data_IF_713701819558
#
_entry.id   IF_713701819558
#
_cell.length_a   1.000
_cell.length_b   1.000
_cell.length_c   1.000
_cell.angle_alpha   90.00
_cell.angle_beta   90.00
_cell.angle_gamma   90.00
#
_symmetry.space_group_name_H-M   'P 1'
#
loop_
_entity.id
_entity.type
_entity.pdbx_description
1 polymer ?
#
# COMPACT_ATOMS: atom_id res chain seq x y z
N UNK A 1 -12.97 -9.11 -12.01
CA UNK A 1 -14.06 -8.79 -12.28
C UNK A 1 -14.90 -8.16 -10.95
N UNK A 2 -15.93 -7.04 -11.19
CA UNK A 2 -16.17 -6.05 -10.19
C UNK A 2 -17.40 -7.47 -9.16
N UNK A 3 -17.27 -7.44 -7.60
CA UNK A 3 -17.54 -8.59 -6.66
C UNK A 3 -18.51 -7.71 -5.99
N UNK A 4 -19.75 -7.35 -5.50
CA UNK A 4 -20.36 -6.91 -4.39
C UNK A 4 -21.04 -7.79 -3.40
N UNK A 5 -20.00 -7.44 -2.19
CA UNK A 5 -21.05 -8.28 -0.93
C UNK A 5 -22.02 -7.02 -0.66
N UNK A 6 -23.61 -7.44 -0.09
CA UNK A 6 -24.23 -6.65 0.37
C UNK A 6 -24.37 -7.10 1.55
N UNK A 7 -24.31 -6.25 2.89
CA UNK A 7 -24.36 -6.09 4.38
C UNK A 7 -25.79 -5.55 4.34
N UNK A 8 -26.37 -6.20 5.11
CA UNK A 8 -27.82 -5.69 5.53
C UNK A 8 -28.38 -6.90 7.05
N UNK A 9 -29.11 -5.68 7.65
CA UNK A 9 -30.03 -6.31 8.60
C UNK A 9 -31.30 -6.38 7.93
N UNK A 10 -32.01 -7.62 8.57
CA UNK A 10 -33.48 -8.47 8.28
C UNK A 10 -34.33 -7.86 9.33
N UNK A 11 -34.36 -6.77 8.98
CA UNK A 11 -35.80 -5.77 8.98
C UNK A 11 -36.63 -5.89 8.83
N UNK A 12 -37.45 -6.35 7.69
CA UNK A 12 -38.70 -6.55 8.04
C UNK A 12 -38.51 -7.30 6.11
N UNK A 13 -39.88 -8.41 5.75
CA UNK A 13 -39.85 -8.79 4.35
C UNK A 13 -39.80 -7.94 3.33
N UNK A 14 -40.07 -6.22 2.96
CA UNK A 14 -40.32 -5.42 2.48
C UNK A 14 -38.83 -5.30 2.29
N UNK A 15 -37.50 -4.81 3.15
CA UNK A 15 -36.53 -4.52 3.41
C UNK A 15 -35.67 -5.80 2.29
N UNK A 16 -35.69 -7.09 2.96
CA UNK A 16 -34.96 -8.05 2.26
C UNK A 16 -35.00 -7.97 1.03
N UNK A 17 -36.82 -8.18 0.28
CA UNK A 17 -36.92 -8.08 -1.23
C UNK A 17 -36.45 -7.26 -1.63
N UNK A 18 -36.40 -5.65 -1.24
CA UNK A 18 -35.78 -4.61 -1.77
C UNK A 18 -34.37 -4.48 -1.77
N UNK A 19 -33.88 -5.47 -1.17
CA UNK A 19 -32.15 -5.85 -1.36
C UNK A 19 -32.11 -6.86 -2.25
N UNK A 20 -32.60 -7.55 -2.26
CA UNK A 20 -32.83 -8.82 -3.30
C UNK A 20 -32.81 -8.40 -4.77
N UNK A 21 -33.65 -7.23 -5.02
CA UNK A 21 -33.92 -6.25 -6.33
C UNK A 21 -32.58 -5.93 -6.40
N UNK A 22 -31.94 -5.19 -5.51
CA UNK A 22 -30.43 -4.66 -6.05
C UNK A 22 -29.68 -5.33 -6.02
N UNK A 23 -29.81 -6.36 -5.63
CA UNK A 23 -28.79 -7.47 -6.22
C UNK A 23 -29.17 -7.90 -7.37
N UNK A 24 -30.42 -7.92 -7.97
CA UNK A 24 -30.75 -8.64 -9.08
C UNK A 24 -30.42 -7.16 -10.18
N UNK A 25 -30.78 -6.25 -9.83
CA UNK A 25 -30.32 -5.32 -10.80
C UNK A 25 -28.74 -5.11 -10.93
N UNK A 26 -28.05 -5.38 -9.89
CA UNK A 26 -26.87 -4.95 -10.34
C UNK A 26 -25.78 -6.28 -10.92
N UNK A 27 -26.28 -7.54 -10.53
CA UNK A 27 -26.24 -8.90 -11.65
C UNK A 27 -26.59 -8.35 -13.17
N UNK A 28 -27.85 -8.14 -13.28
CA UNK A 28 -28.55 -7.83 -14.79
C UNK A 28 -27.59 -7.00 -15.52
N UNK A 29 -26.62 -5.55 -14.96
CA UNK A 29 -25.50 -4.70 -15.06
C UNK A 29 -24.04 -5.40 -15.05
N UNK A 30 -23.74 -6.78 -15.21
CA UNK A 30 -22.80 -7.56 -15.24
C UNK A 30 -22.09 -6.90 -13.54
N UNK A 31 -22.35 -7.11 -12.66
CA UNK A 31 -21.75 -7.07 -11.26
C UNK A 31 -22.31 -8.20 -10.54
N UNK A 32 -20.86 -9.31 -10.02
CA UNK A 32 -21.09 -10.38 -9.26
C UNK A 32 -21.44 -10.27 -7.87
N UNK A 33 -22.95 -10.45 -7.36
CA UNK A 33 -23.28 -10.03 -5.97
C UNK A 33 -23.08 -11.20 -5.19
N UNK A 34 -22.95 -10.67 -3.77
CA UNK A 34 -22.71 -11.84 -3.09
C UNK A 34 -23.69 -11.32 -1.52
N UNK A 35 -24.99 -12.10 -1.74
CA UNK A 35 -25.71 -11.95 -0.62
C UNK A 35 -26.23 -13.35 0.38
N UNK A 36 -26.59 -13.26 1.40
CA UNK A 36 -27.47 -14.18 2.11
C UNK A 36 -28.32 -15.38 1.64
N UNK A 37 -29.06 -14.09 0.62
CA UNK A 37 -30.34 -14.68 0.32
C UNK A 37 -30.20 -15.95 -0.36
N UNK A 38 -28.79 -16.25 -1.06
CA UNK A 38 -28.58 -17.56 -2.15
C UNK A 38 -28.79 -18.65 -1.08
N UNK A 39 -28.86 -18.38 0.11
CA UNK A 39 -29.14 -19.72 0.82
C UNK A 39 -30.21 -19.79 1.39
N UNK A 40 -31.43 -19.06 1.54
CA UNK A 40 -32.61 -19.23 2.02
C UNK A 40 -33.27 -19.96 2.49
N UNK A 41 -32.54 -21.46 1.89
CA UNK A 41 -33.23 -22.99 2.17
C UNK A 41 -32.12 -23.69 2.91
N UNK A 42 -31.33 -23.21 3.05
CA UNK A 42 -30.28 -23.80 3.44
C UNK A 42 -29.11 -23.23 4.32
N UNK A 43 -28.09 -23.63 4.99
CA UNK A 43 -26.94 -22.82 5.83
C UNK A 43 -25.53 -23.48 4.22
N UNK A 44 -24.49 -22.39 4.57
CA UNK A 44 -23.73 -22.30 3.37
C UNK A 44 -23.04 -23.78 4.41
N UNK A 45 -21.78 -24.30 3.48
CA UNK A 45 -21.40 -25.56 4.04
C UNK A 45 -20.13 -25.08 4.87
N UNK A 46 -19.30 -24.30 5.08
CA UNK A 46 -18.55 -23.95 5.43
C UNK A 46 -19.06 -23.14 6.99
N UNK A 47 -20.74 -23.10 7.30
CA UNK A 47 -21.00 -22.07 7.86
C UNK A 47 -21.14 -20.60 8.25
N UNK A 48 -21.83 -20.03 8.70
CA UNK A 48 -22.18 -18.41 8.78
C UNK A 48 -21.13 -17.66 8.62
N UNK A 49 -20.37 -17.53 9.84
CA UNK A 49 -19.61 -16.91 10.39
C UNK A 49 -17.99 -17.11 9.13
N UNK A 50 -17.78 -18.13 8.96
CA UNK A 50 -16.89 -18.69 7.71
C UNK A 50 -17.38 -18.07 6.39
N UNK A 51 -18.40 -18.12 6.06
CA UNK A 51 -19.21 -17.52 5.15
C UNK A 51 -18.82 -15.72 5.03
N UNK A 52 -18.98 -15.16 5.92
CA UNK A 52 -19.20 -13.87 5.71
C UNK A 52 -17.60 -13.64 5.62
N UNK A 53 -16.82 -13.79 6.47
CA UNK A 53 -15.38 -13.53 6.23
C UNK A 53 -14.85 -13.81 4.67
N UNK A 54 -15.06 -14.80 4.52
CA UNK A 54 -14.67 -15.36 3.39
C UNK A 54 -15.69 -14.61 1.70
N UNK A 55 -16.88 -13.97 2.52
CA UNK A 55 -17.16 -12.57 1.37
C UNK A 55 -16.95 -11.62 1.35
N UNK A 56 -16.39 -11.61 2.52
CA UNK A 56 -15.90 -10.25 2.71
C UNK A 56 -14.15 -10.22 1.94
N UNK A 57 -13.31 -11.07 2.37
CA UNK A 57 -12.52 -11.54 1.18
C UNK A 57 -12.83 -11.50 0.15
N UNK A 58 -13.65 -12.00 -0.53
CA UNK A 58 -13.52 -12.27 -2.22
C UNK A 58 -14.78 -10.83 -2.81
N UNK A 59 -14.95 -9.78 -2.11
CA UNK A 59 -15.30 -8.94 -2.52
C UNK A 59 -14.67 -7.80 -2.33
N UNK A 60 -15.00 -7.29 -3.87
CA UNK A 60 -14.21 -5.81 -4.14
C UNK A 60 -15.23 -4.41 -3.84
N UNK A 61 -15.97 -4.60 -3.47
CA UNK A 61 -16.62 -3.85 -2.67
C UNK A 61 -18.03 -4.48 -1.25
N UNK A 62 -18.39 -3.51 -0.44
CA UNK A 62 -19.64 -4.22 0.63
C UNK A 62 -20.23 -3.11 0.63
N UNK A 63 -21.57 -3.34 0.21
CA UNK A 63 -22.54 -2.47 0.59
C UNK A 63 -22.64 -2.57 1.81
N UNK A 64 -23.23 -1.42 2.88
CA UNK A 64 -23.57 -1.41 4.00
C UNK A 64 -25.14 -0.55 3.59
N UNK A 65 -25.52 -1.72 3.92
CA UNK A 65 -27.27 -1.17 3.38
C UNK A 65 -27.55 -0.56 5.30
N UNK A 66 -27.85 0.77 5.40
CA UNK A 66 -28.09 1.47 6.16
C UNK A 66 -29.21 2.05 7.40
N UNK A 67 -29.37 1.51 8.19
CA UNK A 67 -30.87 1.52 8.37
C UNK A 67 -30.75 1.82 10.07
N UNK A 68 -32.13 2.07 11.06
CA UNK A 68 -31.76 2.25 12.42
C UNK A 68 -31.85 0.88 13.07
N UNK A 69 -32.37 -0.80 12.74
CA UNK A 69 -31.86 -1.94 12.95
C UNK A 69 -30.54 -2.12 12.33
N UNK A 70 -30.13 -2.33 11.48
CA UNK A 70 -28.13 -2.19 11.12
C UNK A 70 -27.84 -1.58 12.44
N UNK A 71 -27.34 -0.24 12.38
CA UNK A 71 -26.72 0.38 13.62
C UNK A 71 -27.02 -0.18 14.75
N UNK A 72 -27.73 -0.39 15.51
CA UNK A 72 -27.99 -0.73 16.54
C UNK A 72 -27.23 -2.04 16.42
N UNK A 73 -27.54 -3.24 15.31
CA UNK A 73 -26.66 -4.29 15.32
C UNK A 73 -25.11 -3.80 15.68
N UNK A 74 -24.45 -2.67 14.78
CA UNK A 74 -22.94 -2.71 14.37
C UNK A 74 -22.51 -2.17 15.96
N UNK A 75 -23.26 -1.32 16.51
CA UNK A 75 -23.07 -1.03 18.17
C UNK A 75 -23.01 -1.77 18.96
N UNK A 76 -23.64 -3.28 18.68
CA UNK A 76 -23.74 -4.15 20.13
C UNK A 76 -25.27 -4.15 20.84
N UNK A 77 -26.11 -2.81 20.50
CA UNK A 77 -26.88 -2.43 20.91
C UNK A 77 -28.64 -3.57 21.00
N UNK A 78 -28.10 -4.07 20.55
CA UNK A 78 -29.47 -5.82 20.46
C UNK A 78 -29.49 -6.16 21.50
N UNK A 79 -30.58 -7.11 22.27
CA UNK A 79 -30.97 -7.66 23.18
C UNK A 79 -30.03 -8.88 23.14
N UNK A 80 -29.33 -9.96 23.36
CA UNK A 80 -29.17 -11.37 23.41
C UNK A 80 -30.32 -12.28 23.20
N UNK A 81 -30.22 -12.97 22.32
CA UNK A 81 -31.66 -14.14 22.08
C UNK A 81 -32.87 -14.12 21.59
N UNK A 82 -33.48 -12.90 20.80
CA UNK A 82 -34.25 -12.93 19.81
C UNK A 82 -33.67 -13.37 18.30
N UNK A 83 -32.50 -13.88 17.79
CA UNK A 83 -32.60 -14.58 16.81
C UNK A 83 -31.08 -15.68 17.12
N UNK A 84 -31.27 -17.07 16.26
CA UNK A 84 -29.96 -18.09 16.38
C UNK A 84 -29.70 -17.70 15.22
N UNK A 85 -28.60 -16.54 15.15
CA UNK A 85 -27.63 -16.59 14.32
C UNK A 85 -27.18 -15.40 14.40
N UNK A 86 -27.60 -13.69 14.86
CA UNK A 86 -27.96 -12.45 14.63
C UNK A 86 -26.65 -11.86 15.20
N UNK A 87 -25.53 -12.15 16.51
CA UNK A 87 -24.99 -11.55 17.00
C UNK A 87 -23.59 -11.35 16.38
N UNK A 88 -23.27 -12.52 15.42
CA UNK A 88 -21.80 -12.57 15.25
C UNK A 88 -21.35 -11.80 13.84
N UNK A 89 -22.73 -11.45 13.39
CA UNK A 89 -22.73 -10.62 11.78
C UNK A 89 -22.16 -9.03 11.83
N UNK A 90 -22.62 -8.77 13.08
CA UNK A 90 -22.66 -7.23 13.47
C UNK A 90 -21.36 -7.41 13.69
N UNK A 91 -20.82 -8.55 15.04
CA UNK A 91 -19.26 -8.18 15.29
C UNK A 91 -18.03 -8.34 14.14
N UNK A 92 -18.46 -9.32 13.47
CA UNK A 92 -17.21 -9.39 11.93
C UNK A 92 -17.34 -7.74 10.74
N UNK A 93 -18.68 -7.12 10.61
CA UNK A 93 -18.57 -6.47 10.09
C UNK A 93 -18.08 -4.85 10.92
N UNK A 94 -18.63 -5.34 11.73
CA UNK A 94 -17.86 -3.88 13.05
C UNK A 94 -16.49 -4.09 12.94
N UNK A 95 -15.67 -4.97 13.28
CA UNK A 95 -14.13 -4.82 13.42
C UNK A 95 -13.60 -4.92 11.90
N UNK A 96 -14.37 -5.56 10.61
CA UNK A 96 -13.97 -5.21 9.52
C UNK A 96 -13.90 -3.50 9.06
N UNK A 97 -14.79 -3.12 9.28
CA UNK A 97 -15.33 -1.44 9.04
C UNK A 97 -14.21 -0.84 10.34
N UNK A 98 -13.94 -1.24 11.16
CA UNK A 98 -13.38 -0.54 12.38
C UNK A 98 -11.63 -0.65 11.68
N UNK A 99 -11.10 -1.82 11.18
CA UNK A 99 -9.94 -2.27 10.70
C UNK A 99 -9.62 -1.20 9.26
N UNK A 100 -10.77 -1.00 8.44
CA UNK A 100 -10.77 -0.21 7.08
C UNK A 100 -10.98 1.30 7.13
N UNK A 101 -10.68 1.89 8.70
CA UNK A 101 -10.60 3.15 8.83
C UNK A 101 -9.87 4.62 8.13
N UNK A 102 -8.87 3.79 7.64
CA UNK A 102 -8.33 4.97 7.06
C UNK A 102 -7.74 4.53 5.47
N UNK A 103 -7.89 2.90 4.94
CA UNK A 103 -6.82 2.29 4.03
C UNK A 103 -8.04 2.34 2.95
N UNK A 104 -9.30 2.15 2.80
CA UNK A 104 -10.14 1.46 1.65
C UNK A 104 -11.51 1.97 1.59
N UNK A 105 -11.43 2.18 0.11
CA UNK A 105 -12.78 2.24 -0.54
C UNK A 105 -13.72 1.17 -0.60
N UNK A 106 -13.69 0.36 -0.13
CA UNK A 106 -14.01 -0.88 -0.28
C UNK A 106 -15.34 -0.56 0.48
N UNK A 107 -15.75 -0.04 1.26
CA UNK A 107 -17.44 -0.73 1.77
C UNK A 107 -17.74 1.40 1.43
N UNK A 108 -19.23 0.95 1.41
CA UNK A 108 -19.88 1.80 0.64
C UNK A 108 -21.21 1.77 1.83
N UNK A 109 -21.55 3.08 1.78
CA UNK A 109 -22.87 3.28 3.00
C UNK A 109 -24.20 3.54 1.47
N UNK A 110 -25.34 2.55 1.74
CA UNK A 110 -26.38 2.92 1.31
C UNK A 110 -27.06 2.64 1.91
N UNK A 111 -28.07 3.86 1.68
CA UNK A 111 -29.97 4.53 2.50
C UNK A 111 -30.94 3.52 1.25
N UNK A 112 -31.53 3.14 1.75
CA UNK A 112 -33.06 3.25 1.14
C UNK A 112 -34.00 4.51 1.03
N UNK A 113 -33.67 5.89 2.18
CA UNK A 113 -34.45 6.77 2.42
C UNK A 113 -33.68 8.01 2.87
N UNK A 114 -33.30 9.29 2.72
CA UNK A 114 -32.52 9.67 3.22
C UNK A 114 -32.79 9.87 4.65
N UNK A 115 -33.76 9.47 5.18
CA UNK A 115 -34.22 9.56 6.78
C UNK A 115 -33.13 8.55 7.68
N UNK A 116 -32.68 7.94 6.68
CA UNK A 116 -31.85 6.49 7.13
C UNK A 116 -30.47 7.04 7.06
N UNK A 117 -30.42 8.34 7.15
CA UNK A 117 -28.66 9.35 7.31
C UNK A 117 -28.28 8.82 8.24
N UNK A 118 -29.07 9.75 9.69
CA UNK A 118 -28.09 9.47 11.18
C UNK A 118 -27.63 8.07 11.46
N UNK A 119 -28.40 6.88 10.90
CA UNK A 119 -27.87 5.38 10.82
C UNK A 119 -26.79 4.60 10.00
N UNK A 120 -25.77 5.61 9.39
CA UNK A 120 -25.04 5.87 8.56
C UNK A 120 -23.73 5.74 9.94
N UNK A 121 -22.89 4.07 10.72
CA UNK A 121 -21.80 4.04 10.96
C UNK A 121 -20.50 4.75 10.99
N UNK A 122 -20.18 4.92 12.30
CA UNK A 122 -19.49 6.14 11.85
C UNK A 122 -18.22 6.05 11.41
N UNK A 123 -18.01 5.31 11.19
CA UNK A 123 -16.27 5.40 9.78
C UNK A 123 -16.76 5.33 9.13
N UNK A 124 -18.40 5.07 8.09
CA UNK A 124 -18.31 6.03 6.86
C UNK A 124 -19.17 6.70 6.53
N UNK A 125 -19.58 7.91 7.83
CA UNK A 125 -20.00 9.13 7.94
C UNK A 125 -18.97 9.73 7.14
N UNK A 126 -17.96 10.00 7.42
CA UNK A 126 -17.23 11.29 6.28
C UNK A 126 -17.08 10.38 5.06
N UNK A 127 -17.51 9.92 4.00
CA UNK A 127 -17.40 9.13 3.28
C UNK A 127 -18.97 9.59 2.00
N UNK A 128 -18.63 9.34 0.83
CA UNK A 128 -20.06 9.15 0.03
C UNK A 128 -20.38 8.46 0.51
N UNK A 129 -22.22 8.10 0.80
CA UNK A 129 -23.26 7.33 0.56
C UNK A 129 -23.85 7.63 -0.14
N UNK A 130 -24.76 6.58 -0.58
CA UNK A 130 -25.80 7.06 -1.84
C UNK A 130 -27.47 6.53 -1.51
N UNK A 131 -28.34 7.55 -1.67
CA UNK A 131 -29.67 7.08 -1.14
C UNK A 131 -30.15 6.51 -2.98
N UNK A 132 -31.05 5.39 -2.48
CA UNK A 132 -31.87 4.64 -3.38
C UNK A 132 -33.05 4.74 -3.86
N UNK A 133 -33.85 6.34 -3.33
CA UNK A 133 -34.96 6.59 -3.19
C UNK A 133 -35.21 7.32 -4.81
N UNK A 134 -34.23 7.33 -5.82
CA UNK A 134 -34.81 8.05 -6.74
C UNK A 134 -34.38 7.65 -7.46
N UNK A 135 -34.55 7.09 -9.19
CA UNK A 135 -34.25 6.44 -10.23
C UNK A 135 -32.75 6.65 -10.70
N UNK A 136 -32.23 8.38 -10.63
CA UNK A 136 -30.97 8.66 -11.00
C UNK A 136 -29.74 8.15 -10.22
N UNK A 137 -30.25 8.06 -8.67
CA UNK A 137 -29.29 7.45 -7.30
C UNK A 137 -28.47 6.12 -7.82
N UNK A 138 -29.19 5.25 -8.31
CA UNK A 138 -28.74 3.81 -8.98
C UNK A 138 -27.47 3.87 -9.66
N UNK A 139 -27.62 4.57 -10.79
CA UNK A 139 -26.01 4.86 -12.22
C UNK A 139 -25.50 5.83 -11.48
N UNK A 140 -25.68 6.78 -10.48
CA UNK A 140 -24.48 7.01 -9.49
C UNK A 140 -23.84 5.88 -8.84
N UNK A 141 -24.29 4.97 -8.13
CA UNK A 141 -24.02 4.14 -7.14
C UNK A 141 -22.94 2.95 -8.33
N UNK A 142 -23.69 2.68 -9.10
CA UNK A 142 -23.59 1.64 -9.95
C UNK A 142 -22.04 1.90 -11.03
N UNK A 143 -21.64 3.67 -11.42
CA UNK A 143 -20.32 4.29 -11.98
C UNK A 143 -19.34 3.85 -10.90
N UNK A 144 -19.64 3.80 -9.84
CA UNK A 144 -18.39 3.93 -7.89
C UNK A 144 -18.00 2.73 -8.17
N UNK A 145 -19.29 1.33 -7.89
CA UNK A 145 -19.16 0.16 -8.33
C UNK A 145 -18.09 -0.61 -9.37
N UNK A 146 -17.90 0.69 -10.40
CA UNK A 146 -17.68 0.38 -11.66
C UNK A 146 -15.70 1.19 -12.11
N UNK A 147 -15.82 1.67 -11.06
CA UNK A 147 -14.79 2.74 -10.93
C UNK A 147 -14.61 3.72 -11.81
N UNK A 148 -16.25 3.83 -12.86
CA UNK A 148 -16.22 5.15 -13.94
C UNK A 148 -16.68 6.51 -13.45
N UNK A 149 -16.61 6.71 -11.91
CA UNK A 149 -16.49 8.30 -11.49
C UNK A 149 -15.40 8.89 -11.76
N UNK A 150 -15.24 9.44 -12.85
CA UNK A 150 -14.03 10.60 -13.62
C UNK A 150 -14.98 10.93 -15.19
N UNK A 151 -15.70 11.96 -15.15
CA UNK A 151 -15.26 13.13 -16.60
C UNK A 151 -13.72 13.03 -16.69
N UNK A 152 -13.74 12.16 -17.54
CA UNK A 152 -11.81 12.02 -18.08
C UNK A 152 -11.39 13.13 -17.90
N UNK A 153 -10.07 13.71 -16.79
CA UNK A 153 -9.60 15.03 -16.90
C UNK A 153 -9.48 14.74 -18.24
N UNK A 154 -9.38 16.26 -18.65
CA UNK A 154 -8.67 16.68 -20.12
C UNK A 154 -7.09 15.88 -20.01
N UNK A 155 -6.68 15.71 -20.90
CA UNK A 155 -4.94 15.23 -20.79
C UNK A 155 -4.64 16.62 -20.41
N UNK A 156 -4.46 16.11 -19.02
CA UNK A 156 -3.43 16.93 -18.27
C UNK A 156 -2.09 16.89 -18.83
N UNK A 157 -1.37 17.84 -19.59
CA UNK A 157 -0.16 18.06 -20.17
C UNK A 157 1.10 18.08 -18.80
N UNK A 158 1.16 16.82 -18.24
CA UNK A 158 2.49 16.44 -16.92
C UNK A 158 3.39 16.98 -17.45
N UNK A 159 4.08 17.33 -18.87
CA UNK A 159 5.06 18.35 -19.02
C UNK A 159 4.96 19.72 -18.59
N UNK A 160 3.91 19.78 -18.11
CA UNK A 160 3.52 21.64 -17.36
C UNK A 160 3.32 21.44 -16.32
N UNK A 161 3.09 20.72 -15.55
CA UNK A 161 3.13 20.76 -13.70
C UNK A 161 4.37 19.92 -13.63
N UNK A 162 4.99 21.18 -12.59
CA UNK A 162 6.06 20.46 -11.49
C UNK A 162 5.55 19.39 -10.40
N UNK A 163 5.83 18.52 -10.30
CA UNK A 163 5.60 17.64 -9.19
C UNK A 163 4.79 18.42 -8.33
N UNK A 164 3.61 18.58 -7.86
CA UNK A 164 2.97 19.21 -6.18
C UNK A 164 4.00 19.33 -5.62
N UNK A 165 4.51 20.13 -4.98
CA UNK A 165 5.17 20.77 -3.66
C UNK A 165 4.72 19.97 -2.51
N UNK A 166 3.88 18.99 -2.49
CA UNK A 166 2.79 19.31 -0.76
C UNK A 166 4.06 19.13 0.05
N UNK A 167 3.56 19.48 1.42
CA UNK A 167 4.41 18.91 2.43
C UNK A 167 4.69 17.96 2.60
N UNK A 168 4.08 16.44 2.22
CA UNK A 168 4.72 15.08 1.80
C UNK A 168 5.74 14.97 1.16
N UNK A 169 5.71 15.88 -0.11
CA UNK A 169 7.22 15.81 -0.97
C UNK A 169 8.18 16.28 -0.82
N UNK A 170 8.03 18.04 -0.10
CA UNK A 170 9.24 18.58 0.90
C UNK A 170 9.61 17.40 2.30
N UNK A 171 9.02 16.86 2.71
CA UNK A 171 9.28 15.89 3.61
C UNK A 171 9.93 15.01 3.18
N UNK A 172 9.50 14.17 2.28
CA UNK A 172 10.47 13.05 1.46
C UNK A 172 11.18 13.44 1.11
N UNK A 173 11.95 14.75 0.73
CA UNK A 173 13.45 14.96 0.60
C UNK A 173 14.23 15.13 2.30
N UNK A 174 14.35 15.13 2.56
CA UNK A 174 14.71 15.21 4.06
C UNK A 174 15.45 13.89 4.43
N UNK A 175 16.49 13.47 4.63
CA UNK A 175 17.51 12.56 4.72
C UNK A 175 18.00 11.61 3.83
N UNK A 176 18.09 12.47 2.73
CA UNK A 176 18.45 10.95 1.31
C UNK A 176 19.29 11.20 1.01
N UNK A 177 20.59 11.94 0.75
CA UNK A 177 21.75 12.09 0.32
C UNK A 177 22.59 10.52 0.08
N UNK A 178 22.68 9.61 1.33
CA UNK A 178 23.30 8.48 1.02
C UNK A 178 22.66 8.29 -0.10
N UNK A 179 21.43 7.60 0.45
CA UNK A 179 20.34 6.84 -0.52
C UNK A 179 20.26 7.28 -1.71
N UNK A 180 20.14 8.16 -2.18
CA UNK A 180 19.98 9.31 -3.36
C UNK A 180 21.55 9.01 -3.99
N UNK A 181 22.44 9.49 -3.65
CA UNK A 181 23.64 9.18 -4.10
C UNK A 181 24.05 7.20 -4.45
N UNK A 182 23.48 6.49 -3.81
CA UNK A 182 23.87 5.07 -4.10
C UNK A 182 23.04 4.64 -5.35
N UNK A 183 21.21 5.64 -5.22
CA UNK A 183 20.75 4.78 -6.39
C UNK A 183 21.48 5.83 -7.58
N UNK A 184 21.60 6.77 -7.57
CA UNK A 184 22.30 8.26 -8.83
C UNK A 184 23.46 6.97 -9.38
N UNK A 185 24.34 6.98 -8.07
CA UNK A 185 25.51 5.66 -8.86
C UNK A 185 25.03 4.08 -9.54
N UNK A 186 24.25 3.76 -9.11
CA UNK A 186 24.13 2.37 -9.59
C UNK A 186 22.44 2.43 -10.60
N UNK A 187 21.70 3.25 -10.73
CA UNK A 187 20.92 3.38 -11.70
C UNK A 187 20.92 4.65 -12.87
N UNK A 188 21.27 4.06 -13.82
CA UNK A 188 21.78 4.65 -15.23
C UNK A 188 20.57 5.56 -15.32
N UNK A 189 20.83 6.98 -15.84
CA UNK A 189 20.35 8.17 -16.39
C UNK A 189 19.49 7.64 -18.06
N UNK A 190 18.16 7.42 -18.30
CA UNK A 190 18.16 6.60 -19.40
C UNK A 190 17.54 7.85 -20.23
N UNK A 191 17.86 8.77 -20.85
CA UNK A 191 16.87 9.82 -21.58
C UNK A 191 16.52 9.37 -22.80
N UNK A 192 16.88 8.50 -23.55
CA UNK A 192 17.07 7.84 -24.81
C UNK A 192 16.82 6.62 -25.27
N UNK A 193 17.50 5.46 -24.41
CA UNK A 193 16.90 4.35 -24.98
C UNK A 193 16.70 3.64 -23.58
N UNK A 194 15.36 2.56 -23.53
CA UNK A 194 14.76 2.02 -22.14
C UNK A 194 16.02 0.51 -22.61
N UNK A 195 16.39 0.01 -22.07
CA UNK A 195 17.29 -0.96 -21.88
C UNK A 195 16.32 -2.56 -21.15
N UNK A 196 15.21 -1.72 -20.52
CA UNK A 196 14.25 -2.68 -19.84
C UNK A 196 15.16 -3.54 -19.12
N UNK A 197 15.48 -2.93 -17.74
CA UNK A 197 16.27 -3.61 -16.93
C UNK A 197 15.37 -3.79 -15.35
N UNK A 198 15.64 -5.04 -14.41
CA UNK A 198 15.21 -5.39 -13.21
C UNK A 198 16.00 -4.85 -12.34
N UNK A 199 15.73 -3.76 -11.19
CA UNK A 199 16.79 -3.59 -10.34
C UNK A 199 16.31 -3.74 -9.22
N UNK A 200 16.58 -3.95 -7.95
CA UNK A 200 16.55 -5.07 -6.64
C UNK A 200 17.31 -4.40 -5.40
N UNK A 201 16.49 -3.39 -4.82
CA UNK A 201 17.11 -3.10 -3.55
C UNK A 201 16.28 -3.82 -2.42
N UNK A 202 17.61 -3.85 -1.20
CA UNK A 202 17.40 -3.91 0.12
C UNK A 202 17.37 -2.66 1.08
N UNK A 203 16.29 -2.19 1.66
CA UNK A 203 16.17 -1.22 2.55
C UNK A 203 15.95 -1.54 3.97
N UNK A 204 16.97 -0.96 5.12
CA UNK A 204 17.53 -1.57 6.09
C UNK A 204 17.19 -0.37 7.03
N UNK A 205 16.72 -1.04 8.38
CA UNK A 205 16.42 0.56 8.91
C UNK A 205 15.30 -0.17 9.97
N UNK A 206 15.03 1.63 10.82
CA UNK A 206 13.24 0.96 11.70
C UNK A 206 12.27 1.46 11.53
N UNK A 207 11.64 0.83 11.56
CA UNK A 207 9.85 0.35 10.80
C UNK A 207 9.62 1.85 11.17
N UNK A 208 9.33 3.06 11.88
CA UNK A 208 9.26 4.55 12.03
C UNK A 208 9.12 5.40 11.11
N UNK A 209 10.53 5.09 10.17
CA UNK A 209 11.62 5.55 9.37
C UNK A 209 10.98 5.17 7.68
N UNK A 210 10.02 4.23 7.84
CA UNK A 210 9.80 3.55 6.44
C UNK A 210 8.74 3.84 5.66
N UNK A 211 7.17 4.27 6.33
CA UNK A 211 5.86 5.01 5.17
C UNK A 211 6.38 5.85 4.72
N UNK A 212 7.71 6.13 5.11
CA UNK A 212 8.00 7.70 4.28
C UNK A 212 9.04 7.19 2.95
N UNK A 213 10.01 5.94 3.34
CA UNK A 213 10.99 5.82 2.57
C UNK A 213 10.98 5.35 1.35
N UNK A 214 9.39 4.53 1.48
CA UNK A 214 9.31 3.52 0.30
C UNK A 214 8.32 4.71 -0.64
N UNK A 215 7.33 5.15 -0.09
CA UNK A 215 6.57 6.28 -0.74
C UNK A 215 7.14 7.52 -1.49
N UNK A 216 7.66 7.67 -0.82
CA UNK A 216 8.52 9.10 -1.38
C UNK A 216 9.81 8.47 -2.04
N UNK A 217 11.17 7.91 -1.50
CA UNK A 217 12.40 7.67 -2.11
C UNK A 217 12.61 7.23 -3.54
N UNK A 218 11.62 6.51 -4.03
CA UNK A 218 11.83 5.79 -5.14
C UNK A 218 10.69 6.77 -6.17
N UNK A 219 9.65 6.64 -6.30
CA UNK A 219 8.69 7.93 -6.85
C UNK A 219 9.67 8.87 -7.56
N UNK A 220 10.18 9.66 -6.66
CA UNK A 220 10.44 11.43 -6.93
C UNK A 220 12.02 11.00 -7.71
N UNK A 221 13.22 10.18 -7.14
CA UNK A 221 13.95 9.66 -7.64
C UNK A 221 13.87 8.97 -9.34
N UNK A 222 12.53 8.63 -9.32
CA UNK A 222 12.53 7.80 -10.93
C UNK A 222 11.78 8.45 -12.06
N UNK A 223 11.00 9.60 -11.11
CA UNK A 223 9.93 10.78 -12.03
C UNK A 223 10.99 11.79 -12.51
N UNK A 224 12.23 12.18 -11.53
CA UNK A 224 13.20 13.33 -11.92
C UNK A 224 14.06 13.19 -13.11
N UNK A 225 14.29 12.34 -13.31
CA UNK A 225 15.88 12.07 -13.62
C UNK A 225 15.88 10.32 -14.82
N UNK A 226 15.21 9.25 -14.32
CA UNK A 226 15.42 8.00 -14.27
C UNK A 226 14.10 6.84 -15.03
N UNK A 227 13.12 7.33 -15.30
CA UNK A 227 11.80 6.82 -15.59
C UNK A 227 11.78 6.75 -16.97
N UNK A 228 12.13 5.84 -17.63
CA UNK A 228 11.46 5.69 -19.38
C UNK A 228 10.05 7.07 -19.92
N UNK A 229 9.73 7.15 -19.26
CA UNK A 229 8.72 8.26 -19.70
C UNK A 229 8.61 9.25 -18.58
N UNK A 230 8.59 10.43 -18.60
CA UNK A 230 8.93 11.56 -17.67
C UNK A 230 7.50 11.89 -16.71
N UNK A 231 6.11 11.74 -18.48
CA UNK A 231 4.98 11.74 -18.69
C UNK A 231 4.43 10.66 -17.78
N UNK A 232 4.62 9.90 -17.15
CA UNK A 232 3.80 9.01 -16.53
C UNK A 232 4.57 8.65 -15.15
N UNK A 233 4.37 8.78 -14.17
CA UNK A 233 4.14 8.05 -12.86
C UNK A 233 4.34 6.96 -12.92
N UNK A 234 5.24 6.26 -11.97
CA UNK A 234 5.28 4.74 -11.90
C UNK A 234 4.30 4.06 -11.17
N UNK A 235 4.03 2.99 -11.20
CA UNK A 235 2.95 2.26 -10.45
C UNK A 235 3.70 1.50 -9.11
N UNK A 236 3.02 1.67 -8.24
CA UNK A 236 3.40 0.88 -7.10
C UNK A 236 2.70 -0.52 -6.63
N UNK A 237 3.38 -0.83 -6.20
CA UNK A 237 3.03 -2.36 -5.85
C UNK A 237 3.05 -3.13 -4.64
N UNK A 238 2.24 -3.50 -3.80
CA UNK A 238 2.53 -4.09 -2.16
C UNK A 238 2.45 -5.07 -2.55
N UNK A 239 3.25 -6.31 -2.20
CA UNK A 239 3.27 -7.41 -2.19
C UNK A 239 2.87 -8.29 -0.76
N UNK A 240 1.68 -8.13 -0.59
CA UNK A 240 1.38 -8.71 0.93
C UNK A 240 1.26 -9.98 0.95
N UNK A 241 1.22 -11.01 0.08
CA UNK A 241 0.99 -12.50 0.09
C UNK A 241 1.80 -12.99 1.26
N UNK A 242 1.41 -13.48 2.22
CA UNK A 242 1.96 -14.49 3.36
C UNK A 242 1.88 -15.99 3.20
N UNK A 243 3.44 -15.99 2.29
CA UNK A 243 2.96 -18.03 1.63
C UNK A 243 3.81 -18.49 3.04
N UNK A 244 3.00 -19.34 3.52
CA UNK A 244 4.33 -20.24 4.75
C UNK A 244 5.87 -21.17 4.33
N UNK A 245 6.55 -20.20 4.85
CA UNK A 245 7.76 -20.28 4.49
C UNK A 245 8.45 -21.04 5.37
N UNK A 246 9.16 -22.56 5.13
CA UNK A 246 9.80 -23.16 5.59
C UNK A 246 11.41 -23.08 5.89
N UNK A 247 11.71 -22.92 7.22
CA UNK A 247 12.70 -22.08 7.19
C UNK A 247 14.17 -23.48 6.90
N UNK A 248 14.83 -23.05 6.02
CA UNK A 248 15.99 -23.72 5.82
C UNK A 248 17.12 -22.98 6.07
N UNK A 249 18.56 -23.78 7.28
CA UNK A 249 19.38 -22.81 7.45
C UNK A 249 20.35 -23.70 6.99
N UNK A 250 21.60 -22.85 6.40
CA UNK A 250 23.00 -23.31 6.07
C UNK A 250 23.25 -24.46 5.10
N UNK A 251 24.36 -24.11 4.54
CA UNK A 251 25.18 -25.21 2.84
C UNK A 251 24.57 -24.96 1.63
N UNK A 252 23.84 -23.93 1.37
CA UNK A 252 23.11 -24.02 -0.04
C UNK A 252 23.86 -23.79 -1.23
N UNK A 253 24.16 -24.25 -2.62
CA UNK A 253 24.89 -23.94 -3.42
C UNK A 253 24.04 -22.92 -4.37
N UNK A 254 24.51 -21.99 -5.41
CA UNK A 254 23.98 -20.48 -5.79
C UNK A 254 22.94 -21.03 -6.58
N UNK A 255 22.40 -22.16 -7.17
CA UNK A 255 21.13 -23.03 -7.70
C UNK A 255 20.24 -23.21 -6.51
N UNK A 256 20.41 -23.80 -5.46
CA UNK A 256 19.50 -23.98 -4.71
C UNK A 256 18.79 -22.74 -4.06
N UNK A 257 19.63 -21.26 -3.88
CA UNK A 257 19.54 -20.05 -3.40
C UNK A 257 17.92 -19.52 -4.19
N UNK A 258 18.88 -19.67 -5.54
CA UNK A 258 17.79 -19.12 -6.42
C UNK A 258 16.29 -19.53 -6.55
N UNK A 259 16.79 -21.01 -6.05
CA UNK A 259 15.56 -21.46 -6.21
C UNK A 259 14.38 -21.35 -5.34
N UNK A 260 15.13 -20.98 -4.01
CA UNK A 260 13.90 -20.68 -2.62
C UNK A 260 13.54 -19.50 -3.08
N UNK A 261 14.09 -18.33 -3.38
CA UNK A 261 13.15 -16.79 -3.70
C UNK A 261 12.73 -16.77 -5.14
N UNK A 262 12.97 -17.69 -6.17
CA UNK A 262 12.85 -17.55 -7.64
C UNK A 262 10.84 -18.11 -7.35
N UNK A 263 10.92 -18.86 -6.82
CA UNK A 263 9.45 -19.57 -6.87
C UNK A 263 8.41 -18.88 -5.70
N UNK A 264 9.31 -18.22 -4.77
CA UNK A 264 8.09 -17.15 -4.22
C UNK A 264 8.24 -16.36 -4.74
N UNK A 265 9.17 -15.19 -5.26
CA UNK A 265 8.72 -14.37 -6.13
C UNK A 265 7.63 -14.26 -7.13
N UNK A 266 7.44 -15.12 -8.00
CA UNK A 266 6.55 -15.00 -8.91
C UNK A 266 5.31 -15.95 -8.36
N UNK A 267 4.97 -16.11 -7.35
CA UNK A 267 3.59 -16.10 -6.76
C UNK A 267 3.05 -15.19 -5.99
N UNK A 268 4.25 -13.84 -5.51
CA UNK A 268 3.77 -12.99 -4.91
C UNK A 268 3.62 -12.18 -6.05
N UNK A 269 4.34 -11.81 -7.13
CA UNK A 269 4.26 -10.96 -8.65
C UNK A 269 2.71 -11.30 -9.21
N UNK A 270 2.20 -12.69 -9.10
CA UNK A 270 1.82 -13.41 -9.78
C UNK A 270 0.20 -13.32 -9.01
N UNK A 271 0.40 -13.16 -8.02
CA UNK A 271 -1.35 -12.69 -7.34
C UNK A 271 -1.00 -11.08 -7.33
N UNK A 272 -0.12 -10.19 -7.02
CA UNK A 272 -0.20 -8.83 -7.66
C UNK A 272 -0.63 -8.40 -9.14
N UNK A 273 -0.27 -9.31 -9.66
CA UNK A 273 -0.24 -8.80 -11.13
C UNK A 273 -2.05 -9.61 -11.40
N UNK A 274 -2.84 -10.64 -10.66
CA UNK A 274 -3.03 -11.00 -11.01
C UNK A 274 -2.96 -12.16 -12.15
N UNK A 275 -2.27 -13.02 -12.47
CA UNK A 275 -1.43 -13.76 -13.65
C UNK A 275 -0.89 -14.88 -12.67
N UNK A 276 -1.16 -15.76 -14.09
CA UNK A 276 0.08 -17.29 -13.85
C UNK A 276 1.21 -16.75 -13.44
N UNK A 277 1.55 -17.29 -11.82
CA UNK A 277 2.58 -17.15 -10.53
C UNK A 277 3.95 -17.77 -11.78
N UNK A 278 3.98 -17.79 -13.18
CA UNK A 278 4.82 -18.44 -13.58
C UNK A 278 6.00 -17.51 -14.60
N UNK A 279 7.79 -17.23 -14.45
CA UNK A 279 8.29 -16.29 -15.08
C UNK A 279 8.07 -15.40 -16.47
N UNK A 280 7.92 -16.60 -17.28
CA UNK A 280 7.31 -16.43 -18.52
C UNK A 280 5.69 -15.15 -18.83
N UNK A 281 5.14 -15.66 -17.77
CA UNK A 281 3.80 -14.90 -17.99
C UNK A 281 3.86 -13.40 -17.04
N UNK A 282 4.91 -13.64 -16.11
CA UNK A 282 5.51 -12.02 -15.74
C UNK A 282 5.80 -11.20 -16.38
N UNK A 283 6.60 -11.58 -17.10
CA UNK A 283 8.10 -11.24 -17.95
C UNK A 283 7.19 -10.76 -18.98
N UNK A 284 6.51 -11.07 -19.39
CA UNK A 284 4.96 -10.77 -20.47
C UNK A 284 4.34 -9.74 -19.85
N UNK A 285 4.24 -9.71 -19.57
CA UNK A 285 3.04 -8.35 -18.69
C UNK A 285 3.83 -7.40 -17.98
N UNK A 286 5.36 -7.41 -17.95
CA UNK A 286 5.74 -6.32 -17.25
C UNK A 286 6.65 -5.51 -18.47
N UNK A 287 6.84 -6.44 -19.67
CA UNK A 287 7.15 -5.84 -20.62
C UNK A 287 6.21 -4.67 -21.49
N UNK A 288 4.61 -5.25 -21.21
CA UNK A 288 3.35 -4.69 -21.97
C UNK A 288 3.85 -3.27 -21.38
N UNK A 289 3.94 -2.81 -19.91
CA UNK A 289 3.70 -1.60 -19.55
C UNK A 289 4.24 -0.75 -19.96
N UNK A 290 3.53 0.46 -20.15
CA UNK A 290 3.67 1.99 -20.55
C UNK A 290 4.88 2.53 -19.64
N UNK A 291 5.23 2.38 -18.24
CA UNK A 291 5.67 3.01 -17.21
C UNK A 291 6.21 1.57 -16.22
N UNK A 292 7.00 1.97 -15.20
CA UNK A 292 7.86 1.62 -14.38
C UNK A 292 6.97 1.48 -13.46
N UNK A 293 7.44 -0.39 -12.83
CA UNK A 293 6.71 -0.10 -11.68
C UNK A 293 7.41 -0.54 -10.43
N UNK A 294 7.01 0.03 -9.52
CA UNK A 294 8.23 -0.33 -7.81
C UNK A 294 7.35 -1.31 -6.94
N UNK A 295 7.80 -2.54 -7.15
CA UNK A 295 7.20 -3.04 -6.18
C UNK A 295 8.11 -3.14 -4.95
N UNK A 296 7.28 -3.32 -3.91
CA UNK A 296 7.52 -3.08 -2.72
C UNK A 296 7.21 -4.43 -1.44
N UNK A 297 7.81 -4.72 -0.24
CA UNK A 297 7.49 -5.80 0.14
C UNK A 297 8.52 -5.55 1.94
N UNK A 298 7.46 -5.44 2.96
CA UNK A 298 7.62 -5.32 4.58
C UNK A 298 7.78 -6.96 4.76
N UNK A 299 9.42 -7.18 4.86
CA UNK A 299 10.10 -8.75 5.35
C UNK A 299 9.38 -8.70 6.47
N UNK A 300 8.83 -9.60 6.84
CA UNK A 300 8.54 -10.49 8.08
C UNK A 300 10.04 -10.79 8.93
N UNK A 301 9.94 -10.63 10.69
CA UNK A 301 11.08 -10.99 11.32
C UNK A 301 11.71 -12.58 10.54
N UNK A 302 11.36 -13.63 10.27
CA UNK A 302 11.49 -14.96 9.74
C UNK A 302 12.41 -14.55 8.58
N UNK A 303 11.83 -13.91 7.37
CA UNK A 303 12.35 -13.60 6.27
C UNK A 303 13.43 -12.92 6.31
N UNK A 304 13.84 -11.74 7.35
CA UNK A 304 14.41 -10.74 7.77
C UNK A 304 15.61 -11.41 8.19
N UNK A 305 15.39 -12.48 8.72
CA UNK A 305 16.44 -13.88 9.39
C UNK A 305 17.45 -14.64 8.31
N UNK A 306 16.60 -14.31 7.59
CA UNK A 306 17.28 -15.55 6.00
C UNK A 306 17.76 -14.96 4.81
N UNK A 307 18.98 -14.54 5.16
CA UNK A 307 19.89 -13.88 4.40
C UNK A 307 19.45 -14.90 2.72
N UNK A 308 19.65 -15.80 2.95
CA UNK A 308 19.94 -16.73 1.59
C UNK A 308 18.27 -16.61 0.74
N UNK A 309 17.10 -16.33 1.43
CA UNK A 309 15.77 -16.05 0.76
C UNK A 309 15.67 -14.56 0.51
N UNK A 310 16.34 -13.47 1.38
CA UNK A 310 16.63 -12.01 0.34
C UNK A 310 17.80 -12.10 -0.86
N UNK A 311 18.57 -12.57 -0.85
CA UNK A 311 19.98 -12.93 -2.27
C UNK A 311 19.03 -13.36 -2.86
N UNK A 312 17.66 -14.29 -2.51
CA UNK A 312 17.20 -15.15 -3.94
C UNK A 312 16.29 -14.11 -4.65
N UNK A 313 15.42 -13.73 -3.58
CA UNK A 313 14.14 -12.81 -4.09
C UNK A 313 15.35 -12.10 -4.77
N UNK A 314 15.95 -11.31 -4.56
CA UNK A 314 17.02 -10.22 -5.63
C UNK A 314 17.86 -10.26 -6.83
N UNK A 315 18.55 -12.00 -6.77
CA UNK A 315 18.66 -12.50 -7.74
C UNK A 315 17.98 -13.52 -8.95
N UNK A 316 16.95 -13.78 -8.23
CA UNK A 316 15.38 -13.87 -9.34
C UNK A 316 14.99 -12.53 -10.18
N UNK A 317 14.96 -11.28 -9.22
CA UNK A 317 14.71 -10.03 -10.12
C UNK A 317 15.70 -9.68 -10.84
N UNK A 318 17.26 -9.80 -10.56
CA UNK A 318 17.75 -9.25 -11.15
C UNK A 318 17.87 -9.69 -13.19
N UNK A 319 18.03 -11.03 -12.82
CA UNK A 319 17.87 -11.63 -13.59
C UNK A 319 16.38 -11.71 -14.88
N UNK A 320 15.81 -10.78 -14.57
CA UNK A 320 14.62 -10.44 -15.50
C UNK A 320 15.38 -9.37 -16.57
N UNK A 321 15.31 -9.53 -18.10
CA UNK A 321 15.61 -8.60 -18.82
C UNK A 321 14.14 -8.30 -19.82
N UNK A 322 13.79 -7.00 -20.13
CA UNK A 322 13.13 -6.75 -20.86
C UNK A 322 13.32 -6.16 -22.06
N UNK A 323 12.70 -6.35 -23.27
CA UNK A 323 12.67 -6.12 -24.58
C UNK A 323 13.17 -4.53 -24.70
N UNK A 324 13.78 -4.32 -25.85
CA UNK A 324 14.25 -2.88 -25.64
C UNK A 324 12.95 -2.01 -26.02
N UNK A 325 13.17 -0.57 -25.48
CA UNK A 325 12.26 0.36 -24.85
C UNK A 325 11.30 -0.51 -23.93
N UNK A 326 11.00 -1.40 -23.52
CA UNK A 326 10.67 -1.78 -22.09
C UNK A 326 10.81 -0.98 -20.88
N UNK A 327 9.95 -0.17 -20.10
CA UNK A 327 10.59 0.61 -18.70
C UNK A 327 11.41 -0.96 -17.67
N UNK A 328 11.85 0.00 -17.21
CA UNK A 328 12.93 -0.66 -16.28
C UNK A 328 11.71 -0.61 -14.85
N UNK A 329 11.82 -1.93 -13.98
CA UNK A 329 11.38 -2.08 -12.48
C UNK A 329 12.20 -1.98 -11.97
N UNK A 330 11.18 -2.10 -10.83
CA UNK A 330 12.20 -1.83 -9.30
C UNK A 330 11.44 -3.05 -7.91
N UNK A 331 12.01 -3.74 -7.49
CA UNK A 331 11.81 -4.59 -6.68
C UNK A 331 12.66 -4.05 -5.12
N UNK A 332 12.24 -3.90 -4.31
CA UNK A 332 12.14 -3.12 -3.00
C UNK A 332 11.80 -4.08 -1.32
N UNK A 333 12.75 -4.67 -1.29
CA UNK A 333 12.68 -5.39 0.37
C UNK A 333 12.86 -4.57 1.28
N UNK A 334 12.33 -4.54 2.02
CA UNK A 334 11.81 -3.69 3.89
C UNK A 334 12.33 -4.63 4.86
N UNK A 335 13.75 -4.91 5.41
CA UNK A 335 14.33 -5.51 6.04
C UNK A 335 14.25 -4.57 7.84
N UNK A 336 13.03 -4.57 8.73
CA UNK A 336 13.22 -3.99 9.73
C UNK A 336 14.39 -4.56 10.80
N UNK A 337 15.13 -3.48 11.03
CA UNK A 337 16.16 -3.66 11.80
C UNK A 337 15.40 -3.96 13.40
N UNK A 338 14.49 -3.86 13.60
CA UNK A 338 13.56 -3.96 15.15
C UNK A 338 13.77 -5.93 15.32
N UNK A 339 14.16 -6.57 14.43
CA UNK A 339 14.05 -7.95 14.41
C UNK A 339 15.21 -8.58 14.70
N UNK A 340 16.07 -8.04 14.25
CA UNK A 340 17.66 -8.43 14.44
C UNK A 340 17.90 -8.48 15.85
N UNK A 341 17.30 -7.77 17.34
CA UNK A 341 17.50 -8.65 18.69
C UNK A 341 18.74 -7.36 19.13
N UNK A 342 18.71 -6.35 18.98
CA UNK A 342 20.03 -5.28 19.08
C UNK A 342 19.60 -4.31 20.20
N UNK A 343 19.60 -4.03 21.07
CA UNK A 343 19.10 -3.32 21.55
C UNK A 343 19.02 -1.72 21.36
N UNK A 344 17.97 -1.40 21.71
CA UNK A 344 17.70 0.30 21.61
C UNK A 344 18.68 1.30 21.75
N UNK A 345 19.68 0.97 22.03
CA UNK A 345 20.59 2.05 22.64
C UNK A 345 21.80 1.32 22.00
N UNK A 346 21.70 0.23 21.42
CA UNK A 346 23.26 0.35 20.55
C UNK A 346 22.99 0.75 19.01
N UNK A 347 21.36 0.69 18.75
CA UNK A 347 20.90 1.27 17.64
C UNK A 347 21.44 2.88 17.39
N UNK A 348 21.32 3.39 18.34
CA UNK A 348 21.22 4.93 18.56
C UNK A 348 22.71 5.51 18.24
N UNK A 349 23.44 4.74 19.01
CA UNK A 349 25.04 5.40 19.05
C UNK A 349 25.92 4.19 18.02
N UNK A 350 25.84 2.90 17.15
CA UNK A 350 26.60 2.34 16.32
C UNK A 350 26.26 2.92 14.39
N UNK A 351 28.02 3.28 14.48
CA UNK A 351 27.74 3.03 13.33
C UNK A 351 27.57 2.06 12.21
N UNK A 352 26.58 2.20 10.72
CA UNK A 352 26.39 1.84 10.40
C UNK A 352 26.89 0.59 9.58
N UNK A 353 28.20 0.67 9.49
CA UNK A 353 28.82 -0.54 9.10
C UNK A 353 28.79 -1.92 10.46
N UNK A 354 27.99 -1.97 11.46
CA UNK A 354 29.12 -2.57 12.71
C UNK A 354 28.34 -3.78 12.73
N UNK A 355 26.71 -4.05 12.30
CA UNK A 355 25.75 -5.38 12.36
C UNK A 355 26.16 -6.33 11.82
N UNK A 356 26.77 -7.28 12.60
CA UNK A 356 27.15 -8.51 12.20
C UNK A 356 26.00 -8.97 11.14
N UNK A 357 25.10 -8.95 11.03
CA UNK A 357 23.21 -8.95 10.21
C UNK A 357 23.78 -8.46 9.06
N UNK A 358 24.20 -6.75 8.89
CA UNK A 358 24.42 -6.32 7.28
C UNK A 358 25.71 -7.01 6.30
N UNK A 359 26.37 -6.81 7.64
CA UNK A 359 28.21 -7.49 6.68
C UNK A 359 27.91 -8.84 6.26
N UNK A 360 27.13 -9.77 7.02
CA UNK A 360 26.90 -11.31 6.24
C UNK A 360 26.31 -10.94 5.11
N UNK A 361 25.06 -10.47 5.09
CA UNK A 361 23.75 -10.00 3.71
C UNK A 361 25.09 -9.34 2.54
N UNK A 362 25.58 -8.15 3.09
CA UNK A 362 26.89 -7.40 1.74
C UNK A 362 27.30 -8.66 1.62
N UNK A 363 28.16 -9.25 2.19
CA UNK A 363 29.14 -10.61 1.89
C UNK A 363 28.42 -11.63 0.28
N UNK A 364 26.86 -11.67 1.22
CA UNK A 364 26.50 -12.97 0.26
C UNK A 364 25.75 -12.20 -1.04
N UNK A 365 25.66 -11.18 -0.69
CA UNK A 365 24.93 -10.20 -1.67
C UNK A 365 26.17 -10.42 -3.13
N UNK A 366 27.38 -9.95 -2.43
CA UNK A 366 28.57 -9.47 -3.60
C UNK A 366 29.27 -10.39 -4.03
N UNK A 367 28.76 -12.17 -3.25
CA UNK A 367 29.36 -13.06 -3.96
C UNK A 367 28.47 -13.50 -5.06
N UNK A 368 27.32 -12.73 -5.17
CA UNK A 368 26.57 -13.15 -6.09
C UNK A 368 26.01 -11.79 -7.12
N UNK A 369 27.34 -10.70 -6.97
CA UNK A 369 27.65 -9.49 -7.91
C UNK A 369 25.93 -8.73 -7.64
N UNK A 370 25.44 -8.65 -6.74
CA UNK A 370 24.35 -8.03 -6.30
C UNK A 370 24.50 -6.80 -4.94
N UNK A 371 26.18 -6.70 -4.89
CA UNK A 371 26.47 -5.65 -3.76
C UNK A 371 25.60 -4.62 -3.90
N UNK A 372 25.78 -4.10 -5.08
CA UNK A 372 24.40 -2.51 -5.40
C UNK A 372 23.53 -2.91 -5.06
N UNK A 373 22.90 -3.65 -4.63
CA UNK A 373 21.68 -4.17 -4.21
C UNK A 373 21.38 -3.46 -3.03
N UNK A 374 22.41 -3.61 -1.72
CA UNK A 374 22.03 -3.22 -0.61
C UNK A 374 22.37 -1.86 -0.44
N UNK A 375 21.12 -1.06 -0.05
CA UNK A 375 21.19 0.62 0.48
C UNK A 375 21.67 0.82 1.40
N UNK A 376 22.73 2.00 1.98
CA UNK A 376 22.88 2.38 3.21
C UNK A 376 22.01 2.50 4.35
N UNK A 377 22.21 2.17 5.18
CA UNK A 377 20.98 1.85 6.43
C UNK A 377 20.03 3.38 6.23
N UNK A 378 19.07 3.11 6.46
CA UNK A 378 18.09 4.04 6.90
C UNK A 378 18.48 4.72 8.61
N UNK A 379 19.03 5.86 8.80
CA UNK A 379 18.61 6.15 10.04
C UNK A 379 17.90 7.61 10.47
N UNK A 380 17.84 8.11 11.65
CA UNK A 380 17.45 9.37 12.03
C UNK A 380 18.03 10.43 11.23
N UNK A 381 17.14 11.78 10.53
CA UNK A 381 17.89 12.72 10.41
C UNK A 381 18.33 13.72 11.33
N UNK A 382 19.77 13.77 11.46
CA UNK A 382 20.68 14.57 12.27
C UNK A 382 20.07 16.20 12.09
N UNK A 383 19.63 17.00 12.52
CA UNK A 383 18.93 18.15 12.76
C UNK A 383 20.45 19.33 12.72
N UNK A 384 20.93 19.27 13.07
CA UNK A 384 22.24 20.15 12.77
C UNK A 384 22.96 20.04 11.28
N UNK A 385 22.57 18.93 10.55
CA UNK A 385 23.22 18.78 9.46
C UNK A 385 22.41 18.23 8.03
N UNK A 386 21.30 17.34 8.37
CA UNK A 386 20.03 17.34 7.19
C UNK A 386 19.55 18.16 7.28
N UNK A 387 19.22 18.17 8.72
CA UNK A 387 17.66 18.95 8.38
C UNK A 387 18.18 20.70 7.98
N UNK A 388 19.36 21.08 8.24
CA UNK A 388 19.75 22.74 8.22
C UNK A 388 20.05 22.67 6.65
N UNK A 389 21.03 21.38 5.94
CA UNK A 389 21.25 21.83 4.68
C UNK A 389 19.55 21.44 3.95
N UNK A 390 18.59 20.58 4.55
CA UNK A 390 17.26 20.42 3.49
C UNK A 390 16.68 21.98 3.43
N UNK A 391 16.78 22.84 4.82
CA UNK A 391 16.22 23.75 5.10
C UNK A 391 16.45 25.24 4.26
N UNK A 392 18.05 24.83 4.03
CA UNK A 392 18.81 25.98 3.23
C UNK A 392 18.55 25.74 1.86
N UNK A 393 18.58 24.45 0.90
CA UNK A 393 18.48 24.20 -0.30
C UNK A 393 16.95 24.46 -0.61
N UNK A 394 15.90 24.88 0.14
CA UNK A 394 14.36 25.07 -0.24
C UNK A 394 14.20 26.10 -0.20
N UNK A 395 14.09 27.25 -1.04
CA UNK A 395 14.07 28.74 -1.16
C UNK A 395 12.41 28.50 -1.29
N UNK A 396 11.82 27.61 -1.63
CA UNK A 396 10.75 27.47 -1.41
C UNK A 396 9.32 27.60 -0.10
N UNK A 397 10.36 26.93 1.11
CA UNK A 397 10.03 27.50 2.41
C UNK A 397 10.44 28.87 2.77
N UNK A 398 9.43 29.37 3.42
CA UNK A 398 10.02 30.96 3.71
C UNK A 398 10.57 31.04 4.92
N UNK A 399 11.68 32.10 4.76
CA UNK A 399 12.42 32.31 5.85
C UNK A 399 11.75 31.83 7.73
N UNK A 400 10.42 32.84 7.90
CA UNK A 400 9.48 32.70 9.26
C UNK A 400 9.45 31.17 9.68
N UNK A 401 8.70 30.53 8.30
CA UNK A 401 8.45 28.70 8.65
C UNK A 401 9.73 28.07 9.03
N UNK A 402 11.03 28.07 8.26
CA UNK A 402 12.27 27.53 8.08
C UNK A 402 12.79 28.21 9.68
N UNK A 403 12.61 29.27 10.28
CA UNK A 403 12.87 29.80 11.73
C UNK A 403 11.98 29.17 12.84
N UNK A 404 10.79 28.77 12.34
CA UNK A 404 9.66 27.98 13.23
C UNK A 404 10.35 26.49 13.29
N UNK A 405 10.24 26.22 11.76
CA UNK A 405 10.69 24.89 12.39
C UNK A 405 12.14 24.25 12.90
N UNK A 406 13.09 25.27 12.87
CA UNK A 406 14.50 25.42 13.05
C UNK A 406 14.19 25.14 15.30
N UNK A 407 13.42 26.45 15.65
CA UNK A 407 12.76 26.23 17.09
C UNK A 407 12.19 25.00 17.76
N UNK A 408 11.21 23.95 16.70
CA UNK A 408 10.71 23.32 17.10
C UNK A 408 11.68 21.80 17.36
N UNK A 409 12.71 21.79 16.12
CA UNK A 409 13.76 20.75 16.37
C UNK A 409 15.26 20.98 17.21
N UNK A 410 15.29 22.34 17.81
CA UNK A 410 16.42 22.49 18.55
C UNK A 410 16.84 22.00 19.35
N UNK A 411 16.06 21.20 20.33
CA UNK A 411 16.29 20.23 21.42
C UNK A 411 16.50 18.71 20.97
N UNK A 412 16.34 18.49 19.62
CA UNK A 412 16.71 17.32 19.26
C UNK A 412 18.03 17.03 18.23
N UNK A 413 19.13 16.41 18.71
CA UNK A 413 20.06 15.83 17.61
C UNK A 413 20.30 15.29 16.40
N UNK A 414 19.14 14.19 16.41
CA UNK A 414 18.42 13.03 15.45
C UNK A 414 17.28 13.10 16.08
N UNK A 415 16.11 12.76 15.15
CA UNK A 415 14.61 12.69 15.26
C UNK A 415 14.13 11.89 14.18
N UNK A 416 13.78 10.38 14.71
CA UNK A 416 12.60 10.04 13.71
C UNK A 416 11.65 10.40 12.33
N UNK A 417 12.15 10.07 11.18
CA UNK A 417 11.01 10.56 10.32
C UNK A 417 9.94 10.77 9.92
N UNK A 418 8.84 9.84 11.33
CA UNK A 418 7.71 9.73 11.98
C UNK A 418 7.34 11.01 12.55
N UNK A 419 8.40 11.23 13.47
CA UNK A 419 8.28 11.94 14.50
C UNK A 419 8.36 13.77 14.03
N UNK A 420 9.17 13.43 12.98
CA UNK A 420 9.57 14.77 12.59
C UNK A 420 8.39 15.10 11.54
N UNK A 421 7.85 14.39 10.84
CA UNK A 421 7.11 14.52 10.01
C UNK A 421 5.67 15.00 10.81
N UNK A 422 5.23 14.60 12.15
CA UNK A 422 4.36 15.02 12.43
C UNK A 422 3.90 16.16 13.21
N UNK A 423 5.72 16.56 13.58
CA UNK A 423 6.14 18.11 13.84
C UNK A 423 5.87 19.36 12.84
N UNK A 424 5.91 18.89 11.77
CA UNK A 424 6.74 19.85 10.87
C UNK A 424 5.45 19.83 9.83
N UNK A 425 4.30 18.48 9.14
CA UNK A 425 3.55 18.21 8.13
C UNK A 425 2.32 19.57 8.73
N UNK A 426 1.86 19.58 9.89
CA UNK A 426 0.75 20.71 10.00
C UNK A 426 1.69 21.80 9.32
N UNK A 427 2.65 22.23 9.51
CA UNK A 427 2.90 23.72 9.14
C UNK A 427 3.48 23.75 8.01
N UNK A 428 3.35 22.88 7.48
CA UNK A 428 3.75 23.11 5.55
C UNK A 428 1.95 23.05 5.50
N UNK A 429 1.67 22.39 5.82
CA UNK A 429 0.42 22.14 4.94
C UNK A 429 -0.26 24.15 5.01
N UNK A 430 -0.56 23.69 6.42
CA UNK A 430 -0.96 25.55 6.49
C UNK A 430 -0.28 26.80 5.96
N UNK A 431 0.38 26.78 5.61
CA UNK A 431 1.17 27.48 4.63
C UNK A 431 0.96 27.05 3.30
N UNK A 432 0.46 26.42 2.80
CA UNK A 432 0.05 25.70 1.28
C UNK A 432 -1.51 26.29 1.14
N UNK A 433 -2.19 25.68 1.89
CA UNK A 433 -3.51 26.09 2.09
C UNK A 433 -3.91 27.90 2.38
N UNK A 434 -2.83 28.48 3.14
CA UNK A 434 -3.12 30.14 2.04
C UNK A 434 -2.57 30.78 0.76
N UNK A 435 -2.01 29.78 0.23
CA UNK A 435 -1.43 30.53 -0.75
C UNK A 435 -2.44 30.12 -2.39
N UNK A 436 -3.15 29.38 -1.98
CA UNK A 436 -4.46 28.62 -2.95
C UNK A 436 -5.32 29.78 -2.45
#
# INVERSE_FOLDING_TARGET
MTKVFISYSHDSDEHREWVLRLSECLRQNGIVTIIDRDFENSSPPEGWPRWMLNSLDKATHVLCICTGIYYRRFRGFEVPGKGKGVDWEGTVITQALYDARNVSNKFIAVLRTSTDEPFIPEPLRPRTHYVLNTENSYPALYKVLRNQNGVKPGIVDQSKTKPPRTPEYLLGLLDRKPQYGHFDDHVPERRHVNEGKAYGFCIFGLRNEWPNAVRFTLSHLLEEHKIANPKKAPDFGLLETRLNLRNKSTGIQQAELASIGEAYLWKLLGHRLDRNPEKPDILKMLQSKEASHIFFRELTADEVKNHAFIAGLLLAWSKLTFGTNSPDHFLLLICESDYLGDSMLDRLFQKQSSSRWYRDLEKLLSQHGLQNSLLPALGPPNVAEDVEDWLKNREEIPEHLRSTIRKILSKHSAIPLGDLKEKIFPLLQNYQSTRE
#
